data_IF_460778339731
#
_entry.id   IF_460778339731
#
_cell.length_a   1.000
_cell.length_b   1.000
_cell.length_c   1.000
_cell.angle_alpha   90.00
_cell.angle_beta   90.00
_cell.angle_gamma   90.00
#
_symmetry.space_group_name_H-M   'P 1'
#
loop_
_entity.id
_entity.type
_entity.pdbx_description
1 polymer ?
#
# COMPACT_ATOMS: atom_id res chain seq x y z
N UNK A 1 -16.76 -14.33 16.49
CA UNK A 1 -16.55 -12.88 16.27
C UNK A 1 -15.45 -12.11 16.23
N UNK A 2 -15.47 -10.76 15.47
CA UNK A 2 -14.48 -9.88 15.41
C UNK A 2 -14.77 -8.39 15.16
N UNK A 3 -13.52 -8.15 15.92
CA UNK A 3 -13.71 -6.32 16.37
C UNK A 3 -12.25 -5.48 15.95
N UNK A 4 -12.39 -4.70 15.84
CA UNK A 4 -10.97 -4.03 15.81
C UNK A 4 -11.34 -2.62 15.86
N UNK A 5 -10.81 -1.81 17.24
CA UNK A 5 -10.78 -0.15 16.97
C UNK A 5 -9.39 0.30 17.07
N UNK A 6 -10.01 1.25 15.70
CA UNK A 6 -8.78 2.43 15.33
C UNK A 6 -8.87 3.49 16.09
N UNK A 7 -7.99 3.71 16.73
CA UNK A 7 -7.92 5.68 17.17
C UNK A 7 -7.71 6.66 16.29
N UNK A 8 -6.83 6.42 15.33
CA UNK A 8 -6.82 7.01 14.21
C UNK A 8 -6.87 6.46 13.09
N UNK A 9 -8.31 6.80 12.84
CA UNK A 9 -9.28 5.94 11.76
C UNK A 9 -9.04 6.69 10.25
N UNK A 10 -8.18 7.47 9.69
CA UNK A 10 -7.21 8.36 8.81
C UNK A 10 -6.46 7.59 8.58
N UNK A 11 -5.37 6.46 9.34
CA UNK A 11 -4.89 5.14 8.63
C UNK A 11 -5.58 4.39 7.58
N UNK A 12 -6.46 4.31 8.11
CA UNK A 12 -7.52 3.35 7.52
C UNK A 12 -8.01 3.73 5.92
N UNK A 13 -8.41 4.99 6.10
CA UNK A 13 -8.87 6.01 5.13
C UNK A 13 -7.13 5.87 3.91
N UNK A 14 -6.34 6.11 4.25
CA UNK A 14 -4.99 6.22 4.12
C UNK A 14 -4.21 4.92 3.01
N UNK A 15 -4.69 3.83 4.16
CA UNK A 15 -4.50 2.50 3.20
C UNK A 15 -5.71 2.25 1.82
N UNK A 16 -6.50 2.44 2.14
CA UNK A 16 -7.67 2.19 0.95
C UNK A 16 -7.66 3.07 -0.25
N UNK A 17 -7.19 4.38 -0.14
CA UNK A 17 -6.84 5.50 -1.21
C UNK A 17 -5.16 4.60 -1.64
N UNK A 18 -4.28 4.50 -1.16
CA UNK A 18 -3.61 3.44 -1.66
C UNK A 18 -3.55 2.06 -2.39
N UNK A 19 -4.26 1.23 -2.04
CA UNK A 19 -5.06 0.27 -2.58
C UNK A 19 -5.78 0.40 -3.79
N UNK A 20 -7.00 1.10 -4.04
CA UNK A 20 -8.03 0.83 -4.07
C UNK A 20 -8.22 0.99 -6.37
N UNK A 21 -6.96 1.89 -6.65
CA UNK A 21 -6.38 2.00 -7.58
C UNK A 21 -5.88 0.80 -8.54
N UNK A 22 -5.05 -0.33 -7.52
CA UNK A 22 -4.46 -1.45 -7.89
C UNK A 22 -5.10 -2.70 -8.27
N UNK A 23 -5.71 -2.82 -7.32
CA UNK A 23 -6.87 -3.97 -6.75
C UNK A 23 -8.80 -3.57 -6.56
N UNK A 24 -9.36 -3.66 -7.20
CA UNK A 24 -10.88 -3.63 -6.99
C UNK A 24 -11.71 -3.90 -6.15
N UNK A 25 -11.31 -5.51 -5.66
CA UNK A 25 -11.17 -6.27 -4.55
C UNK A 25 -10.11 -7.11 -3.92
N UNK A 26 -10.42 -7.42 -2.46
CA UNK A 26 -9.42 -8.58 -2.07
C UNK A 26 -10.18 -8.90 -0.88
N UNK A 27 -9.60 -9.95 -0.48
CA UNK A 27 -9.63 -10.58 1.01
C UNK A 27 -9.22 -10.20 1.92
N UNK A 28 -9.48 -9.61 2.89
CA UNK A 28 -9.01 -9.30 4.37
C UNK A 28 -8.49 -10.43 5.11
N UNK A 29 -7.89 -11.42 5.47
CA UNK A 29 -7.45 -12.09 6.37
C UNK A 29 -7.20 -11.80 7.73
N UNK A 30 -8.19 -12.36 8.35
CA UNK A 30 -7.76 -11.73 9.79
C UNK A 30 -8.02 -12.80 11.25
N UNK A 31 -6.94 -12.78 11.37
CA UNK A 31 -6.29 -13.59 12.24
C UNK A 31 -6.20 -12.80 13.74
N UNK A 32 -5.36 -13.88 14.85
CA UNK A 32 -5.12 -13.07 16.50
C UNK A 32 -3.96 -12.62 16.29
N UNK A 33 -3.25 -12.63 15.33
CA UNK A 33 -1.76 -11.62 14.88
C UNK A 33 -2.49 -10.36 14.37
N UNK A 34 -3.82 -10.04 13.70
CA UNK A 34 -3.97 -8.70 13.16
C UNK A 34 -4.82 -9.05 11.86
N UNK A 35 -4.67 -7.77 10.96
CA UNK A 35 -5.37 -8.26 9.84
C UNK A 35 -4.38 -7.92 8.43
N UNK A 36 -4.44 -8.95 7.96
CA UNK A 36 -3.74 -9.11 6.43
C UNK A 36 -4.60 -9.09 5.49
N UNK A 37 -3.67 -8.59 4.32
CA UNK A 37 -4.18 -8.91 2.82
C UNK A 37 -3.19 -9.06 2.09
N UNK A 38 -3.54 -10.07 0.35
CA UNK A 38 -2.40 -10.25 -0.37
C UNK A 38 -3.76 -10.41 -1.47
N UNK A 39 -3.15 -9.61 -2.62
CA UNK A 39 -3.87 -9.65 -3.75
C UNK A 39 -3.12 -9.30 -5.33
N UNK A 40 -3.47 -9.53 -5.91
CA UNK A 40 -3.03 -8.98 -7.39
C UNK A 40 -3.37 -8.67 -8.02
N UNK A 41 -2.90 -7.21 -9.00
CA UNK A 41 -3.62 -6.65 -10.04
C UNK A 41 -4.04 -7.41 -10.83
N UNK A 42 -5.27 -6.68 -11.95
CA UNK A 42 -5.70 -7.52 -13.26
C UNK A 42 -5.14 -7.85 -13.75
N UNK A 43 -3.55 -7.18 -14.15
CA UNK A 43 -3.15 -7.85 -15.12
C UNK A 43 -1.82 -8.89 -14.71
N UNK A 44 -1.90 -9.42 -13.30
CA UNK A 44 -1.11 -10.25 -12.49
C UNK A 44 0.85 -9.65 -12.88
N UNK A 45 0.93 -8.31 -13.04
CA UNK A 45 2.37 -7.59 -13.07
C UNK A 45 2.68 -7.46 -11.59
N UNK A 46 1.56 -6.92 -10.70
CA UNK A 46 1.56 -6.64 -9.44
C UNK A 46 1.40 -7.18 -8.56
N UNK A 47 1.80 -7.37 -7.52
CA UNK A 47 1.63 -7.96 -6.11
C UNK A 47 1.38 -6.78 -4.82
N UNK A 48 0.13 -7.18 -4.15
CA UNK A 48 -0.06 -5.79 -3.21
C UNK A 48 -0.05 -6.78 -1.74
N UNK A 49 0.86 -6.69 -0.58
CA UNK A 49 0.57 -7.07 0.65
C UNK A 49 0.38 -5.98 1.67
N UNK A 50 -0.49 -5.82 2.47
CA UNK A 50 -0.94 -5.11 3.48
C UNK A 50 -0.82 -5.74 4.95
N UNK A 51 -0.34 -5.69 5.75
CA UNK A 51 0.03 -5.98 6.99
C UNK A 51 -0.51 -4.53 7.89
N UNK A 52 -1.31 -5.26 9.05
CA UNK A 52 -1.94 -4.58 10.12
C UNK A 52 -1.82 -5.47 11.50
N UNK A 53 -1.11 -5.23 12.17
CA UNK A 53 -0.86 -5.61 13.78
C UNK A 53 -2.04 -5.37 14.80
N UNK A 54 -2.34 -6.92 15.21
CA UNK A 54 -3.24 -6.34 16.45
C UNK A 54 -3.38 -5.64 17.45
N UNK A 55 -1.76 -5.23 17.49
CA UNK A 55 -1.30 -4.54 18.63
C UNK A 55 -0.86 -3.21 18.21
N UNK A 56 -1.52 -2.87 16.91
CA UNK A 56 -1.52 -1.23 15.96
C UNK A 56 -2.78 -1.14 16.36
N UNK A 57 -4.11 -1.43 16.96
CA UNK A 57 -5.67 -1.63 17.45
C UNK A 57 -5.56 -1.18 18.91
N UNK A 58 -6.41 -0.25 19.06
CA UNK A 58 -6.70 0.30 20.78
C UNK A 58 -7.66 -1.05 21.87
N UNK A 59 -8.29 -1.88 20.39
CA UNK A 59 -9.34 -3.24 21.01
C UNK A 59 -8.73 -3.91 19.74
N UNK A 60 -8.26 -4.98 19.93
CA UNK A 60 -8.56 -6.27 18.89
C UNK A 60 -8.68 -7.72 19.43
N UNK A 61 -9.77 -8.22 18.59
CA UNK A 61 -10.59 -9.09 19.02
C UNK A 61 -10.54 -10.09 17.89
N UNK A 62 -10.03 -11.40 17.56
CA UNK A 62 -10.54 -12.49 17.02
C UNK A 62 -10.88 -13.63 17.53
N UNK A 63 -12.19 -14.20 17.29
CA UNK A 63 -12.30 -15.44 18.11
C UNK A 63 -11.71 -16.64 17.09
N UNK A 64 -11.83 -16.44 15.81
CA UNK A 64 -11.86 -17.24 14.87
C UNK A 64 -10.80 -16.48 13.47
N UNK A 65 -10.23 -16.98 13.42
CA UNK A 65 -9.71 -16.46 11.89
C UNK A 65 -10.86 -16.14 10.92
N UNK A 66 -10.70 -15.49 10.18
CA UNK A 66 -12.04 -15.07 9.64
C UNK A 66 -10.96 -14.25 7.88
N UNK A 67 -12.10 -14.15 6.47
CA UNK A 67 -11.32 -13.86 5.28
C UNK A 67 -12.63 -13.68 4.78
N UNK A 68 -12.56 -11.94 5.00
CA UNK A 68 -13.86 -11.12 4.20
C UNK A 68 -13.54 -10.39 3.12
N UNK A 69 -14.19 -10.73 1.87
CA UNK A 69 -14.14 -9.99 0.47
C UNK A 69 -15.01 -9.11 0.57
N UNK A 70 -13.93 -7.56 0.19
CA UNK A 70 -14.42 -6.24 0.15
C UNK A 70 -13.64 -5.60 -1.24
N UNK A 71 -14.64 -4.71 -1.68
CA UNK A 71 -14.57 -3.88 -2.62
C UNK A 71 -13.97 -2.50 -2.34
N UNK A 72 -12.67 -2.31 -2.86
CA UNK A 72 -12.17 -0.58 -2.16
C UNK A 72 -12.50 0.21 -2.64
N UNK A 73 -13.14 -0.12 -3.44
CA UNK A 73 -13.59 1.32 -4.05
C UNK A 73 -15.32 1.52 -3.46
N UNK A 74 -15.68 0.89 -2.75
CA UNK A 74 -17.24 0.87 -2.23
C UNK A 74 -16.63 1.41 -0.57
N UNK A 75 -16.00 0.62 0.04
CA UNK A 75 -14.83 1.23 1.32
C UNK A 75 -14.28 2.31 1.43
N UNK A 76 -13.83 2.71 0.34
CA UNK A 76 -13.23 4.73 0.27
C UNK A 76 -14.93 5.20 0.37
N UNK A 77 -15.39 5.19 -0.40
CA UNK A 77 -16.90 5.87 -0.16
C UNK A 77 -17.20 5.84 1.05
N UNK A 78 -17.41 5.00 1.54
CA UNK A 78 -17.78 4.84 3.46
C UNK A 78 -17.24 5.89 4.22
N UNK A 79 -15.72 5.22 4.04
CA UNK A 79 -14.51 6.26 4.85
C UNK A 79 -14.70 7.76 4.03
N UNK A 80 -15.24 7.85 3.57
CA UNK A 80 -15.33 9.61 2.97
C UNK A 80 -16.04 9.77 4.16
N UNK A 81 -17.46 9.45 4.79
CA UNK A 81 -18.40 10.00 6.07
C UNK A 81 -18.02 10.14 7.55
N UNK A 82 -16.74 9.35 7.89
CA UNK A 82 -15.52 9.76 8.58
C UNK A 82 -14.74 10.91 8.54
N UNK A 83 -14.37 11.76 9.66
CA UNK A 83 -13.14 12.84 10.06
C UNK A 83 -12.01 11.95 9.33
N UNK A 84 -10.81 12.88 9.96
CA UNK A 84 -9.45 12.41 9.81
C UNK A 84 -9.52 12.01 11.13
N UNK A 85 -10.10 12.31 12.52
CA UNK A 85 -9.70 12.47 13.73
C UNK A 85 -10.83 11.30 13.94
N UNK A 86 -11.35 10.85 13.42
CA UNK A 86 -13.01 9.91 13.46
C UNK A 86 -12.00 8.78 14.49
N UNK A 87 -12.46 7.87 14.91
CA UNK A 87 -12.50 6.73 15.72
C UNK A 87 -12.68 5.58 14.69
N UNK A 88 -12.23 4.56 14.13
CA UNK A 88 -12.97 3.20 13.34
C UNK A 88 -12.89 2.24 13.80
N UNK A 89 -14.08 1.95 14.39
CA UNK A 89 -14.53 0.37 14.62
C UNK A 89 -14.81 -0.25 13.78
N UNK A 90 -13.91 -1.65 13.43
CA UNK A 90 -14.56 -2.83 12.73
C UNK A 90 -15.14 -3.81 13.16
N UNK A 91 -15.94 -4.25 13.01
CA UNK A 91 -16.90 -5.55 12.85
C UNK A 91 -17.47 -6.69 12.51
N UNK A 92 -17.28 -7.73 13.04
CA UNK A 92 -17.93 -8.66 11.75
C UNK A 92 -18.10 -9.84 12.78
N UNK A 93 -19.37 -10.51 12.70
CA UNK A 93 -20.23 -11.60 12.87
C UNK A 93 -19.28 -13.24 12.47
N UNK A 94 -19.30 -14.08 13.08
CA UNK A 94 -18.34 -15.18 12.49
C UNK A 94 -19.36 -15.81 11.54
N UNK A 95 -18.85 -16.05 9.93
CA UNK A 95 -19.57 -16.22 8.84
C UNK A 95 -20.47 -15.15 7.92
N UNK A 96 -20.30 -14.06 8.53
CA UNK A 96 -21.28 -12.52 8.30
C UNK A 96 -20.65 -12.48 6.52
N UNK A 97 -21.88 -11.88 6.01
CA UNK A 97 -21.20 -11.73 4.76
C UNK A 97 -21.57 -10.10 4.74
N UNK A 98 -21.57 -9.60 5.91
CA UNK A 98 -21.41 -8.16 6.31
C UNK A 98 -20.46 -7.33 7.35
N UNK A 99 -19.67 -6.89 6.73
CA UNK A 99 -18.63 -5.96 7.55
C UNK A 99 -19.46 -4.24 8.34
N UNK A 100 -19.45 -4.40 9.42
CA UNK A 100 -20.15 -3.33 10.34
C UNK A 100 -19.38 -2.02 10.69
N UNK A 101 -18.70 -1.03 10.04
CA UNK A 101 -17.90 -0.12 10.66
C UNK A 101 -18.82 1.25 10.85
N UNK A 102 -18.41 1.56 12.53
CA UNK A 102 -18.78 2.27 13.53
C UNK A 102 -17.56 3.45 12.88
N UNK A 103 -18.14 4.55 12.96
CA UNK A 103 -17.66 6.07 13.03
C UNK A 103 -18.00 6.58 14.47
N UNK A 104 -16.74 6.70 15.30
CA UNK A 104 -17.05 7.82 16.18
C UNK A 104 -16.23 9.29 16.63
N UNK A 105 -16.90 9.99 16.55
CA UNK A 105 -15.94 11.31 16.94
C UNK A 105 -15.89 11.92 18.32
N UNK A 106 -14.42 11.59 17.82
CA UNK A 106 -14.34 12.11 19.89
C UNK A 106 -14.88 14.01 20.22
N UNK A 107 -15.19 14.59 19.28
CA UNK A 107 -15.22 15.80 19.44
C UNK A 107 -16.64 16.60 19.21
N UNK A 108 -17.47 15.22 18.81
CA UNK A 108 -19.21 15.31 18.38
C UNK A 108 -20.14 14.27 18.55
N UNK A 109 -21.02 14.16 19.48
CA UNK A 109 -21.74 13.06 19.56
C UNK A 109 -22.74 12.69 18.17
N UNK A 110 -22.35 11.99 17.36
CA UNK A 110 -22.78 11.61 16.40
C UNK A 110 -21.79 9.78 15.96
N UNK A 111 -22.85 8.85 16.15
CA UNK A 111 -22.32 7.46 15.59
C UNK A 111 -22.86 7.18 14.04
N UNK A 112 -22.10 6.36 13.07
CA UNK A 112 -22.90 5.96 12.02
C UNK A 112 -22.35 4.87 11.90
N UNK A 113 -23.31 4.05 10.95
CA UNK A 113 -23.23 2.36 10.91
C UNK A 113 -23.39 2.28 9.07
N UNK A 114 -22.63 1.73 8.55
CA UNK A 114 -22.93 1.66 7.02
C UNK A 114 -22.03 -0.18 6.66
N UNK A 115 -22.99 -0.53 5.73
CA UNK A 115 -22.55 -1.50 5.06
C UNK A 115 -22.48 -2.14 3.26
N UNK A 116 -21.80 -2.87 2.77
CA UNK A 116 -21.17 -2.67 1.66
C UNK A 116 -21.42 -4.28 0.48
N UNK A 117 -21.60 -3.49 -0.52
CA UNK A 117 -22.27 -4.11 -2.10
C UNK A 117 -21.23 -3.70 -3.30
N UNK A 118 -20.43 -4.30 -4.06
CA UNK A 118 -19.47 -4.23 -5.08
C UNK A 118 -20.11 -3.99 -6.32
N UNK A 119 -19.16 -3.00 -7.53
CA UNK A 119 -18.77 -3.59 -9.38
C UNK A 119 -18.02 -2.28 -9.58
N UNK A 120 -17.04 -2.57 -10.45
CA UNK A 120 -16.48 -1.92 -11.64
C UNK A 120 -15.68 -0.74 -11.29
N UNK A 121 -14.63 -0.60 -12.77
CA UNK A 121 -13.21 -0.02 -12.66
C UNK A 121 -13.14 1.28 -13.58
N UNK A 122 -11.52 1.48 -14.33
CA UNK A 122 -11.08 1.69 -15.53
C UNK A 122 -9.51 2.39 -14.64
N UNK A 123 -8.70 2.98 -16.29
CA UNK A 123 -7.04 2.67 -16.61
C UNK A 123 -6.67 4.03 -16.77
N UNK A 124 -5.05 3.75 -17.24
CA UNK A 124 -3.70 4.32 -17.95
C UNK A 124 -2.57 4.69 -17.50
N UNK A 125 -1.50 4.68 -17.81
CA UNK A 125 -0.21 5.02 -17.91
C UNK A 125 1.09 3.91 -18.40
N UNK A 126 2.29 4.47 -18.39
CA UNK A 126 3.74 3.92 -19.09
C UNK A 126 4.49 3.39 -18.52
N UNK A 127 5.86 3.93 -18.48
CA UNK A 127 7.40 2.96 -18.08
C UNK A 127 8.80 3.72 -17.84
N UNK A 128 9.41 3.38 -16.39
CA UNK A 128 10.53 4.19 -16.45
C UNK A 128 11.99 2.85 -16.32
N UNK A 129 13.36 3.24 -16.31
CA UNK A 129 14.02 2.43 -15.55
C UNK A 129 14.86 2.78 -13.85
N UNK A 130 15.55 1.92 -13.10
CA UNK A 130 15.94 2.57 -12.44
C UNK A 130 17.15 1.07 -12.59
N UNK A 131 18.48 2.22 -11.85
CA UNK A 131 19.71 1.55 -11.75
C UNK A 131 20.17 2.29 -10.36
N UNK A 132 20.82 0.68 -9.53
CA UNK A 132 21.37 1.70 -7.83
C UNK A 132 22.89 1.07 -8.28
N UNK A 133 23.70 2.08 -7.99
CA UNK A 133 25.34 1.61 -8.36
C UNK A 133 25.97 2.36 -7.14
N UNK A 134 27.42 2.46 -7.04
CA UNK A 134 28.14 2.95 -6.27
C UNK A 134 28.06 4.33 -5.93
N UNK A 135 27.90 5.08 -7.25
CA UNK A 135 27.77 6.64 -7.10
C UNK A 135 26.46 7.55 -6.86
N UNK A 136 25.15 6.68 -6.54
CA UNK A 136 24.09 6.31 -6.59
C UNK A 136 22.83 5.86 -6.99
N UNK A 137 21.71 6.00 -6.67
CA UNK A 137 20.48 5.47 -7.38
C UNK A 137 19.71 6.49 -8.53
N UNK A 138 19.63 6.19 -9.63
CA UNK A 138 19.09 6.51 -11.08
C UNK A 138 17.85 6.19 -11.66
N UNK A 139 17.24 7.03 -11.48
CA UNK A 139 15.83 6.93 -12.40
C UNK A 139 15.89 7.26 -13.73
N UNK A 140 15.78 6.76 -14.88
CA UNK A 140 15.86 7.61 -16.24
C UNK A 140 13.99 6.96 -16.50
N UNK A 141 13.48 7.79 -17.60
CA UNK A 141 12.38 7.87 -17.94
C UNK A 141 12.44 8.11 -19.49
N UNK A 142 11.59 7.20 -20.51
CA UNK A 142 11.69 7.53 -21.94
C UNK A 142 10.14 7.87 -22.22
N UNK A 143 9.90 8.87 -23.17
CA UNK A 143 8.44 8.94 -24.09
C UNK A 143 9.06 9.85 -25.36
N UNK A 144 7.52 10.10 -25.21
CA UNK A 144 7.33 10.58 -27.45
C UNK A 144 8.51 12.46 -26.82
N UNK A 145 8.20 12.59 -25.82
CA UNK A 145 8.33 14.30 -25.49
C UNK A 145 9.83 14.46 -25.25
N UNK A 146 10.95 13.37 -24.80
CA UNK A 146 11.80 13.49 -24.16
C UNK A 146 12.50 12.29 -23.54
N UNK A 147 13.41 12.89 -22.44
CA UNK A 147 14.42 11.83 -21.64
C UNK A 147 14.22 12.91 -20.50
N UNK A 148 13.71 12.06 -19.31
CA UNK A 148 14.12 12.41 -18.04
C UNK A 148 14.72 11.68 -17.20
N UNK A 149 16.20 12.81 -16.61
CA UNK A 149 17.16 11.78 -15.73
C UNK A 149 17.12 11.89 -14.35
N UNK A 150 16.71 11.55 -13.07
CA UNK A 150 16.90 11.82 -11.84
C UNK A 150 18.40 11.11 -11.33
N UNK A 151 19.16 11.76 -10.56
CA UNK A 151 20.09 11.02 -9.86
C UNK A 151 20.23 11.27 -8.06
N UNK A 152 19.48 10.29 -7.15
CA UNK A 152 19.62 10.49 -5.76
C UNK A 152 21.33 9.43 -5.59
N UNK A 153 22.03 10.85 -4.45
CA UNK A 153 22.95 10.38 -4.32
C UNK A 153 22.66 9.81 -2.79
N UNK A 154 23.66 9.43 -1.85
CA UNK A 154 23.52 9.04 -0.62
C UNK A 154 23.55 10.44 0.38
N UNK A 155 23.37 10.60 1.26
CA UNK A 155 23.04 11.70 2.05
C UNK A 155 23.90 11.43 3.43
N UNK A 156 24.83 12.15 3.89
CA UNK A 156 25.65 11.90 5.06
C UNK A 156 25.33 12.55 6.23
N UNK A 157 25.09 13.82 6.28
CA UNK A 157 24.08 14.77 7.34
C UNK A 157 23.22 15.64 6.86
N UNK A 158 22.03 15.09 7.66
CA UNK A 158 20.76 16.06 7.17
C UNK A 158 20.04 16.08 8.62
N UNK A 159 19.62 17.16 8.62
CA UNK A 159 18.74 17.66 10.02
C UNK A 159 17.53 16.80 10.50
N UNK A 160 17.25 16.13 9.43
CA UNK A 160 16.15 15.03 9.78
C UNK A 160 16.48 13.57 9.20
N UNK A 161 16.24 12.39 10.18
CA UNK A 161 16.70 11.13 9.36
C UNK A 161 15.49 10.90 8.16
N UNK A 162 13.80 11.47 8.16
CA UNK A 162 13.04 11.31 7.58
C UNK A 162 13.49 11.98 6.45
N UNK A 163 14.34 12.71 6.16
CA UNK A 163 15.21 13.20 4.78
C UNK A 163 16.28 12.93 4.58
N UNK A 164 16.43 11.77 5.12
CA UNK A 164 17.88 10.84 4.64
C UNK A 164 17.84 10.10 3.13
N UNK A 165 18.59 10.37 2.43
CA UNK A 165 19.13 8.90 1.35
C UNK A 165 19.63 8.19 1.86
N UNK A 166 19.56 6.36 2.34
CA UNK A 166 20.32 6.01 2.47
C UNK A 166 20.15 4.77 1.52
N UNK A 167 21.46 4.38 0.77
CA UNK A 167 21.86 3.29 0.15
C UNK A 167 22.28 2.18 0.29
N UNK A 168 22.01 1.19 0.43
CA UNK A 168 22.84 -0.48 0.95
C UNK A 168 22.48 -1.34 -0.02
N UNK A 169 24.15 -1.33 -1.01
CA UNK A 169 24.47 -1.80 -2.39
C UNK A 169 25.37 -3.44 -2.05
N UNK A 170 24.63 -4.56 -2.01
CA UNK A 170 25.47 -5.46 -2.37
C UNK A 170 26.39 -5.13 -3.36
N UNK A 171 25.42 -5.44 -4.62
CA UNK A 171 25.81 -5.69 -6.17
C UNK A 171 25.00 -4.88 -6.91
N UNK A 172 25.78 -4.21 -8.32
CA UNK A 172 25.06 -3.18 -9.08
C UNK A 172 23.61 -3.76 -9.60
N UNK A 173 22.70 -3.14 -9.73
CA UNK A 173 21.58 -3.34 -10.83
C UNK A 173 20.99 -2.43 -11.57
N UNK A 174 20.44 -2.88 -12.63
CA UNK A 174 19.70 -2.04 -13.25
C UNK A 174 18.16 -2.80 -13.75
N UNK A 175 17.30 -2.04 -13.66
CA UNK A 175 15.92 -3.15 -13.84
C UNK A 175 14.74 -1.85 -14.59
N UNK A 176 14.27 -2.36 -15.97
CA UNK A 176 13.39 -1.43 -16.13
C UNK A 176 11.72 -1.96 -15.45
N UNK A 177 11.07 -0.83 -15.11
CA UNK A 177 9.17 -1.15 -14.93
C UNK A 177 8.63 -0.27 -15.28
N UNK A 178 7.21 -0.57 -15.44
CA UNK A 178 6.08 0.14 -15.59
C UNK A 178 5.87 1.28 -14.78
N UNK A 179 6.37 2.28 -14.91
CA UNK A 179 6.09 3.70 -14.20
C UNK A 179 4.71 3.55 -13.87
N UNK A 180 3.66 3.71 -14.30
CA UNK A 180 2.35 3.21 -14.03
C UNK A 180 2.06 3.01 -13.13
N UNK A 181 2.47 1.85 -12.22
CA UNK A 181 2.35 1.13 -11.14
C UNK A 181 2.89 1.65 -10.23
N UNK A 182 4.56 2.26 -10.61
CA UNK A 182 5.21 3.13 -8.99
C UNK A 182 4.12 4.54 -9.48
N UNK A 183 3.65 4.85 -9.93
CA UNK A 183 2.45 6.15 -9.76
C UNK A 183 1.41 5.71 -8.90
N UNK A 184 0.92 4.29 -8.81
CA UNK A 184 0.06 3.84 -8.21
C UNK A 184 0.55 3.91 -6.58
N UNK A 185 1.75 3.05 -6.34
CA UNK A 185 2.49 3.23 -5.15
C UNK A 185 2.72 4.01 -4.43
N UNK A 186 3.42 5.44 -4.79
CA UNK A 186 3.40 6.63 -4.22
C UNK A 186 2.28 7.19 -4.12
N UNK A 187 0.57 6.55 -4.15
CA UNK A 187 -0.74 6.93 -3.27
C UNK A 187 -0.39 6.30 -1.44
N UNK A 188 0.51 5.48 -1.41
CA UNK A 188 0.97 5.29 0.23
C UNK A 188 1.69 6.54 0.74
N UNK A 189 2.28 7.24 -0.19
CA UNK A 189 3.45 8.20 0.93
C UNK A 189 2.68 9.04 1.83
N UNK A 190 1.27 9.22 2.08
CA UNK A 190 0.24 9.42 3.02
C UNK A 190 0.73 8.98 4.57
N UNK A 191 1.08 7.60 4.01
CA UNK A 191 1.17 6.40 5.13
C UNK A 191 2.50 6.56 5.83
N UNK A 192 3.41 6.94 5.41
CA UNK A 192 4.90 6.76 6.03
C UNK A 192 5.90 7.94 5.00
N UNK A 193 6.70 8.88 5.94
CA UNK A 193 7.22 10.01 5.43
C UNK A 193 8.66 9.81 4.92
N UNK A 194 8.72 8.04 4.69
CA UNK A 194 9.81 7.72 4.14
C UNK A 194 9.33 6.16 3.55
N UNK A 195 9.86 5.94 2.12
CA UNK A 195 9.59 4.49 1.26
C UNK A 195 10.91 3.83 1.27
N UNK A 196 10.97 2.65 1.09
CA UNK A 196 12.30 1.89 1.20
C UNK A 196 11.87 1.00 -0.58
N UNK A 197 12.74 0.88 -1.28
CA UNK A 197 12.91 0.16 -2.51
C UNK A 197 13.65 -0.65 -2.17
N UNK A 198 13.28 -2.03 -2.77
CA UNK A 198 14.48 -2.88 -3.11
C UNK A 198 14.32 -3.68 -3.92
N UNK A 199 15.52 -3.94 -4.34
CA UNK A 199 15.90 -4.29 -5.79
C UNK A 199 16.89 -5.60 -6.12
N UNK A 200 16.69 -6.54 -6.49
CA UNK A 200 17.40 -7.46 -7.36
C UNK A 200 17.51 -7.99 -8.50
N UNK A 201 18.09 -8.15 -9.61
CA UNK A 201 17.92 -9.37 -10.78
C UNK A 201 17.14 -9.93 -10.75
N UNK A 202 16.81 -10.99 -9.91
CA UNK A 202 16.14 -12.77 -9.40
C UNK A 202 14.67 -12.13 -8.96
N UNK A 203 14.44 -10.91 -8.64
CA UNK A 203 13.11 -10.94 -7.79
C UNK A 203 12.74 -9.64 -8.26
N UNK A 204 11.01 -9.56 -7.88
CA UNK A 204 10.62 -8.49 -7.91
C UNK A 204 11.17 -7.25 -7.46
N UNK A 205 10.85 -5.86 -7.81
CA UNK A 205 10.94 -4.77 -6.85
C UNK A 205 10.23 -4.41 -5.91
N UNK A 206 10.54 -4.51 -4.70
CA UNK A 206 9.76 -4.29 -3.67
C UNK A 206 9.91 -2.69 -3.23
N UNK A 207 8.58 -1.78 -3.11
CA UNK A 207 8.36 -1.16 -2.76
C UNK A 207 7.62 -0.82 -1.14
N UNK A 208 8.54 -0.68 -0.18
CA UNK A 208 7.71 -0.93 1.35
C UNK A 208 7.26 0.66 2.14
N UNK A 209 6.39 0.78 2.20
CA UNK A 209 5.66 2.19 3.14
C UNK A 209 5.28 1.00 4.55
N UNK A 210 6.14 2.26 5.71
CA UNK A 210 5.67 1.99 6.68
C UNK A 210 4.28 2.27 7.14
N UNK A 211 3.38 1.66 8.10
CA UNK A 211 2.17 2.28 9.02
C UNK A 211 2.55 1.96 10.55
N UNK A 212 3.44 3.48 10.56
CA UNK A 212 3.65 3.76 11.46
C UNK A 212 4.93 2.50 13.04
N UNK A 213 3.99 1.96 13.84
CA UNK A 213 4.84 0.64 14.16
C UNK A 213 3.70 -0.70 13.91
N UNK A 214 2.40 -0.04 13.50
CA UNK A 214 1.41 -1.00 13.67
C UNK A 214 1.13 -1.91 12.25
N UNK A 215 2.77 -1.63 11.24
CA UNK A 215 2.37 -2.54 10.32
C UNK A 215 3.36 -1.79 8.71
N UNK A 216 2.43 -2.20 7.35
CA UNK A 216 3.32 -1.82 6.29
C UNK A 216 2.01 -1.90 5.18
N UNK A 217 2.53 -1.32 4.21
CA UNK A 217 2.02 -2.28 2.59
C UNK A 217 3.32 -2.03 2.05
N UNK A 218 2.91 -3.28 1.29
CA UNK A 218 4.45 -3.60 0.63
C UNK A 218 4.01 -3.90 -1.05
N UNK A 219 4.30 -3.25 -2.02
CA UNK A 219 4.17 -3.34 -3.40
C UNK A 219 5.00 -4.25 -4.15
N UNK A 220 4.94 -5.40 -4.92
CA UNK A 220 5.74 -5.82 -5.67
C UNK A 220 6.08 -5.79 -7.18
N UNK A 221 6.42 -5.43 -7.91
CA UNK A 221 6.23 -5.34 -9.41
C UNK A 221 7.56 -6.03 -10.11
N UNK A 222 7.03 -6.84 -10.99
CA UNK A 222 8.19 -7.70 -11.93
C UNK A 222 8.85 -6.58 -12.68
N UNK A 223 10.15 -6.90 -13.23
CA UNK A 223 10.56 -6.10 -14.44
C UNK A 223 10.27 -6.38 -15.27
N UNK A 224 9.88 -5.22 -16.16
CA UNK A 224 10.10 -5.77 -17.90
C UNK A 224 11.10 -6.48 -18.50
N UNK A 225 11.63 -7.63 -18.84
CA UNK A 225 12.10 -8.26 -19.63
C UNK A 225 12.44 -7.64 -20.53
N UNK A 226 13.97 -7.21 -21.09
CA UNK A 226 13.94 -6.79 -22.25
C UNK A 226 14.36 -8.24 -22.50
N UNK A 227 13.54 -8.48 -24.16
CA UNK A 227 13.71 -9.38 -24.84
C UNK A 227 15.36 -9.28 -25.46
N UNK A 228 16.35 -10.69 -24.85
CA UNK A 228 17.57 -10.60 -25.69
C UNK A 228 16.82 -10.79 -26.85
N UNK A 229 17.31 -9.89 -28.39
CA UNK A 229 17.48 -10.14 -29.70
C UNK A 229 18.37 -11.28 -29.20
N UNK A 230 17.96 -12.43 -29.67
CA UNK A 230 18.54 -14.05 -30.04
C UNK A 230 19.62 -13.66 -31.55
N UNK A 231 20.86 -13.71 -31.44
CA UNK A 231 22.18 -13.22 -32.15
C UNK A 231 22.51 -14.51 -32.50
#
# INVERSE_FOLDING_TARGET
MFEARLVQGSILKKVLEALKDLIDEACWDITSSGISLQSMDSSHVSLVQLTLRSDGFDTYRCDRNQSIGVKMSSMSKILKCAASEDIITLRAEDNADTVTMVFESPSKFYSCIITLDIIDLSQIGDAVVISCAKDGVKFSASGELGTGNVKLSQTSNVDKEEEAVTIEMNEPVQLTFALRYLNFFTKATPLSPTVTLSMSADIPLVVEYKIADMGHVKYYLAPKIEDEEAS
#
